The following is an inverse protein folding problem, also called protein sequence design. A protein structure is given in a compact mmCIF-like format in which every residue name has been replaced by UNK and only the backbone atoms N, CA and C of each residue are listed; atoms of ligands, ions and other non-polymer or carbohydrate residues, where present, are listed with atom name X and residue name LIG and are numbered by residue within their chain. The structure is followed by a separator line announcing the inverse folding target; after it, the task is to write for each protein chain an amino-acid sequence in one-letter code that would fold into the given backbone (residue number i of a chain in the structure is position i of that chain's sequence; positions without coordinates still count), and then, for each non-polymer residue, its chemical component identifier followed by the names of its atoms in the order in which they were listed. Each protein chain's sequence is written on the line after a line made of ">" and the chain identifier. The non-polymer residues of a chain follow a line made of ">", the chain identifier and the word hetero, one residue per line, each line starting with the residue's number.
data_IF_994087408251
#
_entry.id   IF_994087408251
#
_cell.length_a   1.000
_cell.length_b   1.000
_cell.length_c   1.000
_cell.angle_alpha   90.00
_cell.angle_beta   90.00
_cell.angle_gamma   90.00
#
_symmetry.space_group_name_H-M   'P 1'
#
loop_
_entity.id
_entity.type
_entity.pdbx_description
1 polymer ?
#
# COMPACT_ATOMS: atom_id res chain seq x y z
N UNK A 1 -15.39 33.41 -11.61
CA UNK A 1 -14.86 32.37 -12.39
C UNK A 1 -14.51 33.88 -13.26
N UNK A 2 -14.74 35.27 -13.00
CA UNK A 2 -14.70 36.22 -13.94
C UNK A 2 -13.10 37.01 -13.57
N UNK A 3 -12.51 36.85 -12.28
CA UNK A 3 -11.59 37.68 -11.68
C UNK A 3 -9.91 37.35 -12.55
N UNK A 4 -9.91 35.56 -12.64
CA UNK A 4 -8.27 34.86 -13.19
C UNK A 4 -8.09 35.52 -14.54
N UNK A 5 -9.24 35.77 -15.50
CA UNK A 5 -8.61 35.75 -17.00
C UNK A 5 -8.47 37.48 -17.07
N UNK A 6 -9.46 38.47 -16.54
CA UNK A 6 -8.83 39.56 -16.51
C UNK A 6 -7.65 39.99 -15.70
N UNK A 7 -6.80 39.60 -14.44
CA UNK A 7 -5.50 39.16 -13.74
C UNK A 7 -4.66 39.41 -14.48
N UNK A 8 -4.71 38.08 -15.88
CA UNK A 8 -3.94 37.26 -16.81
C UNK A 8 -3.79 38.32 -17.67
N UNK A 9 -4.53 38.95 -18.21
CA UNK A 9 -4.49 39.82 -19.43
C UNK A 9 -3.94 41.59 -18.46
N UNK A 10 -3.75 42.06 -17.71
CA UNK A 10 -3.95 43.10 -17.08
C UNK A 10 -2.21 42.79 -16.68
N UNK A 11 -1.77 41.39 -16.28
CA UNK A 11 0.30 41.11 -15.85
C UNK A 11 0.76 40.86 -16.45
N UNK A 12 0.20 40.61 -18.22
CA UNK A 12 0.87 40.18 -19.10
C UNK A 12 1.83 41.92 -19.81
N UNK A 13 1.42 43.05 -19.72
CA UNK A 13 1.44 44.08 -19.91
C UNK A 13 2.01 44.68 -18.70
N UNK A 14 2.63 44.39 -17.83
CA UNK A 14 3.33 44.89 -16.45
C UNK A 14 4.97 44.49 -17.31
N UNK A 15 5.53 45.38 -17.46
CA UNK A 15 7.26 44.88 -17.37
C UNK A 15 7.85 44.81 -16.31
N UNK A 16 7.10 44.89 -15.23
CA UNK A 16 7.59 44.33 -13.74
C UNK A 16 7.15 43.02 -13.58
N UNK A 17 6.34 42.37 -14.40
CA UNK A 17 6.03 41.16 -14.14
C UNK A 17 6.54 39.99 -15.47
N UNK A 18 7.26 38.71 -14.73
CA UNK A 18 7.90 37.88 -15.48
C UNK A 18 7.42 36.83 -15.15
N UNK A 19 7.66 35.74 -16.24
CA UNK A 19 7.58 34.12 -16.07
C UNK A 19 9.14 34.01 -15.88
N UNK A 20 8.67 32.54 -15.13
CA UNK A 20 9.96 31.68 -14.43
C UNK A 20 10.74 31.46 -15.04
N UNK A 21 10.30 31.15 -16.67
CA UNK A 21 11.40 30.71 -17.73
C UNK A 21 12.12 32.13 -18.18
N UNK A 22 12.09 33.40 -18.12
CA UNK A 22 12.65 34.72 -18.00
C UNK A 22 13.62 34.39 -16.85
N UNK A 23 13.68 34.20 -15.57
CA UNK A 23 14.12 34.19 -14.69
C UNK A 23 15.43 32.56 -14.50
N UNK A 24 14.97 31.94 -14.98
CA UNK A 24 15.96 30.52 -14.96
C UNK A 24 16.78 31.12 -16.09
N UNK A 25 17.18 31.96 -16.56
CA UNK A 25 18.57 32.10 -17.24
C UNK A 25 19.18 33.36 -16.57
N UNK A 26 18.84 33.31 -15.22
CA UNK A 26 19.73 34.30 -14.04
C UNK A 26 19.84 33.37 -12.91
N UNK A 27 19.47 32.11 -13.33
CA UNK A 27 19.56 30.84 -12.18
C UNK A 27 18.51 30.63 -11.15
N UNK A 28 17.64 31.32 -11.21
CA UNK A 28 16.45 30.97 -11.03
C UNK A 28 15.47 29.56 -10.91
N UNK A 29 15.62 28.59 -9.57
CA UNK A 29 14.43 27.55 -9.81
C UNK A 29 13.25 27.67 -9.47
N UNK A 30 11.98 26.67 -9.92
CA UNK A 30 11.17 27.30 -9.01
C UNK A 30 11.07 26.78 -7.81
N UNK A 31 11.84 26.14 -7.13
CA UNK A 31 11.76 25.65 -5.67
C UNK A 31 12.81 27.48 -5.01
N UNK A 32 13.39 27.91 -5.80
CA UNK A 32 14.00 29.57 -5.16
C UNK A 32 12.87 30.39 -5.52
N UNK A 33 12.32 30.36 -6.28
CA UNK A 33 11.30 31.48 -6.76
C UNK A 33 10.26 31.41 -5.94
N UNK A 34 9.94 30.15 -5.37
CA UNK A 34 8.64 30.15 -4.71
C UNK A 34 8.86 29.79 -3.33
N UNK A 35 10.35 30.13 -2.55
CA UNK A 35 11.09 30.32 -1.25
C UNK A 35 10.82 32.04 -1.00
N UNK A 36 11.87 32.74 -1.96
CA UNK A 36 12.19 33.59 -1.91
C UNK A 36 10.80 34.80 -2.57
N UNK A 37 10.37 34.39 -3.33
CA UNK A 37 9.36 35.29 -4.39
C UNK A 37 8.38 35.49 -3.58
N UNK A 38 7.15 36.05 -3.17
CA UNK A 38 5.86 36.55 -2.67
C UNK A 38 4.76 35.57 -4.14
N UNK A 39 4.12 34.97 -3.56
CA UNK A 39 3.15 34.37 -4.63
C UNK A 39 2.22 35.43 -5.09
N UNK A 40 2.87 35.54 -6.51
CA UNK A 40 2.03 36.56 -7.47
C UNK A 40 1.46 35.09 -8.35
N UNK A 41 -0.29 35.55 -8.45
CA UNK A 41 -0.79 34.72 -8.65
C UNK A 41 -0.75 34.52 -10.17
N UNK A 42 -1.03 33.06 -10.52
CA UNK A 42 -1.08 32.72 -11.99
C UNK A 42 0.15 32.47 -12.77
N UNK A 43 1.53 32.20 -12.06
CA UNK A 43 2.50 32.18 -11.68
C UNK A 43 3.33 32.93 -12.84
N UNK A 44 3.24 34.40 -12.14
CA UNK A 44 4.25 35.22 -12.37
C UNK A 44 4.61 36.00 -11.12
N UNK A 45 5.98 35.92 -11.56
CA UNK A 45 7.00 36.75 -10.33
C UNK A 45 7.74 38.34 -10.50
N UNK A 46 7.47 39.14 -9.71
CA UNK A 46 7.72 40.28 -9.59
C UNK A 46 9.74 40.63 -9.66
N UNK A 47 9.86 40.94 -11.37
CA UNK A 47 10.88 40.85 -11.68
C UNK A 47 12.02 41.90 -10.37
N UNK A 48 11.45 42.77 -10.22
CA UNK A 48 12.03 43.86 -8.95
C UNK A 48 12.43 43.19 -7.77
N UNK A 49 11.50 43.04 -7.19
CA UNK A 49 11.69 41.90 -6.10
C UNK A 49 12.86 40.72 -6.03
N UNK A 50 12.70 39.97 -7.36
CA UNK A 50 13.93 38.79 -7.91
C UNK A 50 15.16 39.56 -7.81
N UNK A 51 15.10 41.06 -8.59
CA UNK A 51 16.33 41.88 -8.47
C UNK A 51 17.28 42.31 -7.25
N UNK A 52 15.96 42.06 -6.22
CA UNK A 52 16.32 43.02 -4.95
C UNK A 52 17.36 41.25 -4.08
N UNK A 53 16.38 40.30 -4.07
CA UNK A 53 17.19 39.16 -3.64
C UNK A 53 18.29 38.47 -4.24
N UNK A 54 18.98 38.76 -5.51
CA UNK A 54 19.74 38.69 -6.19
C UNK A 54 20.71 39.04 -5.94
N UNK A 55 20.80 40.43 -4.91
CA UNK A 55 22.01 41.03 -3.97
C UNK A 55 22.38 40.33 -3.21
N UNK A 56 21.25 39.39 -2.54
CA UNK A 56 21.91 38.79 -1.07
C UNK A 56 22.57 37.59 -1.32
N UNK A 57 23.70 37.49 -0.23
CA UNK A 57 24.73 36.52 -0.34
C UNK A 57 23.38 35.34 -0.16
N UNK A 58 23.11 35.28 0.68
CA UNK A 58 22.18 33.98 1.04
C UNK A 58 21.89 33.02 -0.68
N UNK A 59 20.63 34.09 -1.19
CA UNK A 59 20.60 33.91 -2.49
C UNK A 59 21.74 33.13 -3.58
N UNK A 60 22.85 33.98 -3.76
CA UNK A 60 23.73 33.61 -4.15
C UNK A 60 24.15 31.69 -4.37
N UNK A 61 24.65 31.69 -2.79
CA UNK A 61 24.72 30.29 -1.84
C UNK A 61 23.37 29.57 -2.39
N UNK A 62 22.41 29.58 -1.92
CA UNK A 62 21.27 29.30 -2.68
C UNK A 62 21.41 28.63 -4.01
N UNK A 63 21.63 29.42 -5.07
CA UNK A 63 21.19 29.71 -6.82
C UNK A 63 23.00 28.23 -7.07
N UNK A 64 24.04 28.54 -5.99
CA UNK A 64 25.28 27.58 -6.34
C UNK A 64 24.78 26.06 -5.83
N UNK A 65 23.80 26.22 -4.93
CA UNK A 65 24.23 24.87 -4.24
C UNK A 65 22.81 24.31 -5.22
N UNK A 66 21.66 24.75 -5.61
CA UNK A 66 21.06 24.21 -6.98
C UNK A 66 21.30 23.89 -7.89
N UNK A 67 22.38 25.11 -8.28
CA UNK A 67 23.13 25.00 -9.86
C UNK A 67 23.80 23.67 -9.90
N UNK A 68 24.18 23.34 -8.88
CA UNK A 68 24.93 21.98 -8.70
C UNK A 68 24.33 20.81 -8.86
N UNK A 69 22.79 21.15 -9.16
CA UNK A 69 21.66 19.64 -9.34
C UNK A 69 21.16 19.32 -8.04
N UNK A 70 21.47 20.12 -6.65
CA UNK A 70 20.94 20.06 -5.23
C UNK A 70 19.57 20.35 -5.49
N UNK A 71 18.67 19.46 -4.67
CA UNK A 71 17.23 19.99 -4.63
C UNK A 71 17.28 20.75 -3.64
N UNK A 72 16.26 22.03 -3.50
CA UNK A 72 16.46 23.02 -2.33
C UNK A 72 15.44 23.09 -1.18
N UNK A 73 14.61 22.31 -1.53
CA UNK A 73 13.75 21.67 -0.33
C UNK A 73 13.27 20.33 -0.78
N UNK A 74 13.18 19.61 0.74
CA UNK A 74 12.78 18.65 1.08
C UNK A 74 11.07 18.20 1.52
N UNK A 75 10.01 17.55 0.80
CA UNK A 75 8.86 17.42 1.75
C UNK A 75 8.84 16.03 2.77
N UNK A 76 8.10 16.15 3.62
CA UNK A 76 7.97 15.12 4.70
C UNK A 76 8.16 13.70 3.94
N UNK A 77 7.41 13.44 2.65
CA UNK A 77 7.47 11.86 2.08
C UNK A 77 9.35 11.77 1.77
N UNK A 78 9.89 12.76 1.42
CA UNK A 78 10.98 12.57 0.85
C UNK A 78 12.35 12.41 2.31
N UNK A 79 11.98 13.03 3.20
CA UNK A 79 12.84 13.14 4.48
C UNK A 79 12.53 11.51 5.16
N UNK A 80 11.22 10.91 4.79
CA UNK A 80 10.80 9.26 4.95
C UNK A 80 11.55 8.48 4.32
N UNK A 81 11.84 8.75 2.77
CA UNK A 81 12.57 8.20 2.14
C UNK A 81 14.27 7.97 2.72
N UNK A 82 15.13 9.09 3.39
CA UNK A 82 16.11 9.35 3.72
C UNK A 82 16.20 9.15 5.42
N UNK A 83 15.09 8.37 5.77
CA UNK A 83 14.92 7.71 6.98
C UNK A 83 14.42 8.25 8.22
N UNK A 84 14.51 9.56 7.97
CA UNK A 84 13.22 10.41 8.93
C UNK A 84 12.02 9.81 9.16
N UNK A 85 11.95 9.82 10.85
CA UNK A 85 10.80 10.03 11.39
C UNK A 85 10.44 10.73 11.61
N UNK A 86 8.89 11.37 11.82
CA UNK A 86 8.05 12.11 12.34
C UNK A 86 8.29 12.70 13.60
N UNK A 87 8.98 12.28 14.44
CA UNK A 87 9.31 13.00 15.89
C UNK A 87 10.92 13.48 15.56
N UNK A 88 11.91 12.72 14.66
CA UNK A 88 13.07 13.46 14.27
C UNK A 88 12.86 14.93 13.71
N UNK A 89 11.66 14.50 12.91
CA UNK A 89 11.36 15.93 11.92
C UNK A 89 10.78 17.11 12.88
N UNK A 90 9.97 16.67 13.66
CA UNK A 90 9.52 17.44 14.89
C UNK A 90 10.89 17.89 16.00
N UNK A 91 11.55 16.71 16.28
CA UNK A 91 12.32 17.30 17.27
C UNK A 91 14.17 17.97 16.71
N UNK A 92 14.67 17.47 15.64
CA UNK A 92 15.84 17.85 14.84
C UNK A 92 15.42 18.94 13.96
N UNK A 93 14.23 19.39 13.05
CA UNK A 93 14.00 20.44 12.15
C UNK A 93 12.86 20.92 12.73
N UNK A 94 12.01 21.19 13.81
CA UNK A 94 11.04 22.18 14.41
C UNK A 94 9.87 22.36 12.61
N UNK A 95 9.42 23.35 13.25
CA UNK A 95 8.76 24.28 12.07
C UNK A 95 9.03 23.74 10.32
N UNK A 96 8.76 23.85 9.47
CA UNK A 96 8.84 23.98 8.09
C UNK A 96 9.53 25.38 7.56
N UNK A 97 10.80 25.49 6.98
CA UNK A 97 10.81 26.67 6.09
C UNK A 97 10.26 27.23 5.39
N UNK A 98 8.51 26.64 5.05
CA UNK A 98 7.49 26.56 3.62
C UNK A 98 6.44 26.13 3.92
N UNK A 99 5.53 26.35 4.09
CA UNK A 99 4.12 26.16 3.90
C UNK A 99 3.53 26.58 2.44
N UNK A 100 2.88 25.84 2.07
CA UNK A 100 2.31 25.40 0.73
C UNK A 100 1.30 25.25 0.05
N UNK A 101 0.19 25.55 -0.10
CA UNK A 101 -1.33 25.46 -0.60
C UNK A 101 -0.89 24.95 -1.58
N UNK A 102 -1.60 23.64 -2.06
CA UNK A 102 -1.77 22.89 -3.12
C UNK A 102 -3.45 23.26 -4.07
N UNK A 103 -4.14 24.06 -3.10
CA UNK A 103 -5.37 24.18 -3.41
C UNK A 103 -5.80 25.86 -2.78
N UNK A 104 -6.66 26.26 -3.14
CA UNK A 104 -7.26 27.54 -3.23
C UNK A 104 -8.21 27.22 -1.79
N UNK A 105 -8.39 26.11 -1.35
CA UNK A 105 -9.47 25.95 -0.23
C UNK A 105 -8.53 25.41 1.26
N UNK A 106 -6.87 25.53 0.83
CA UNK A 106 -6.67 24.96 1.87
C UNK A 106 -5.89 23.63 2.80
N UNK A 107 -6.96 22.89 1.70
CA UNK A 107 -7.42 21.19 2.29
C UNK A 107 -6.05 20.56 1.85
N UNK A 108 -4.85 20.73 1.08
CA UNK A 108 -3.55 20.00 0.67
C UNK A 108 -2.66 21.20 1.21
N UNK A 109 -1.64 20.61 2.32
CA UNK A 109 -0.74 21.74 2.73
C UNK A 109 0.42 21.14 2.46
N UNK A 110 1.85 21.46 1.51
CA UNK A 110 2.81 20.54 1.73
C UNK A 110 3.85 21.48 2.80
N UNK A 111 4.19 20.87 3.09
CA UNK A 111 5.66 21.34 4.66
C UNK A 111 7.46 21.07 3.92
N UNK A 112 7.38 22.26 3.52
CA UNK A 112 8.84 21.98 2.88
C UNK A 112 10.07 22.15 3.88
N UNK A 113 11.03 21.81 3.97
CA UNK A 113 12.24 21.57 4.67
C UNK A 113 13.17 22.32 3.86
N UNK A 114 14.60 23.35 4.04
CA UNK A 114 15.86 23.38 3.38
C UNK A 114 16.46 22.31 3.38
N UNK A 115 17.29 22.27 2.24
CA UNK A 115 18.27 21.29 2.31
C UNK A 115 19.26 21.24 2.89
N UNK A 116 19.67 22.40 2.81
CA UNK A 116 20.32 22.37 3.83
C UNK A 116 20.81 22.39 5.28
N UNK A 117 19.52 22.87 6.08
CA UNK A 117 19.14 22.97 7.09
C UNK A 117 19.01 20.66 8.05
N UNK A 118 18.45 20.28 6.47
CA UNK A 118 18.50 19.00 6.95
C UNK A 118 19.34 18.38 6.97
N UNK A 119 20.24 18.23 6.07
CA UNK A 119 21.83 17.69 5.39
C UNK A 119 23.06 17.91 6.99
N UNK A 120 22.72 19.58 7.45
CA UNK A 120 23.28 19.64 9.03
C UNK A 120 22.79 19.09 10.01
N UNK A 121 21.16 18.56 9.85
CA UNK A 121 20.94 18.21 10.99
C UNK A 121 21.11 16.46 10.89
N UNK A 122 21.68 16.01 9.55
CA UNK A 122 22.03 14.74 9.21
C UNK A 122 23.25 14.12 9.56
N UNK A 123 24.65 15.58 9.95
CA UNK A 123 25.62 15.48 10.09
C UNK A 123 25.98 14.98 11.63
N UNK A 124 24.50 15.36 12.22
CA UNK A 124 24.86 15.54 13.99
C UNK A 124 25.00 14.43 14.70
N UNK A 125 25.59 13.58 15.57
CA UNK A 125 26.08 12.73 16.59
C UNK A 125 24.20 12.37 16.98
N UNK A 126 23.79 13.20 17.13
CA UNK A 126 22.36 12.97 17.67
C UNK A 126 21.14 12.28 16.49
N UNK A 127 21.03 12.89 15.27
CA UNK A 127 20.45 12.06 14.20
C UNK A 127 20.86 10.47 13.74
N UNK A 128 22.17 10.66 13.88
CA UNK A 128 23.07 9.28 13.16
C UNK A 128 22.77 8.44 14.70
N UNK A 129 22.75 8.62 16.04
CA UNK A 129 22.36 7.65 17.24
C UNK A 129 20.35 7.28 16.76
N UNK A 130 19.88 8.33 16.25
CA UNK A 130 18.61 7.89 16.22
C UNK A 130 18.16 7.20 15.14
N UNK A 131 18.54 7.78 13.90
CA UNK A 131 18.65 6.49 13.00
C UNK A 131 18.94 4.92 13.12
N UNK A 132 20.35 4.95 13.89
CA UNK A 132 20.83 3.55 14.14
C UNK A 132 19.79 3.11 14.56
N UNK A 133 19.25 3.53 16.12
CA UNK A 133 18.21 2.96 16.71
C UNK A 133 16.78 2.61 15.88
N UNK A 134 16.23 3.08 14.58
CA UNK A 134 15.05 3.30 14.84
C UNK A 134 15.79 2.02 13.43
N UNK A 135 17.00 1.68 12.74
CA UNK A 135 17.06 0.45 12.09
C UNK A 135 17.69 -0.86 12.54
N UNK A 136 17.44 -0.15 13.82
CA UNK A 136 17.55 -1.61 14.90
C UNK A 136 16.44 -2.00 15.62
N UNK A 137 15.52 -1.25 15.82
CA UNK A 137 14.15 -1.30 15.85
C UNK A 137 13.24 -1.98 14.68
N UNK A 138 13.53 -1.64 13.40
CA UNK A 138 13.21 -2.08 12.47
C UNK A 138 13.39 -3.25 12.37
N UNK A 139 14.88 -3.82 12.43
CA UNK A 139 15.19 -5.08 12.30
C UNK A 139 14.56 -5.91 13.47
N UNK A 140 14.77 -5.53 14.44
CA UNK A 140 14.19 -6.66 15.81
C UNK A 140 12.69 -6.63 15.36
N UNK A 141 11.75 -5.41 14.53
CA UNK A 141 10.46 -5.88 14.68
C UNK A 141 10.00 -6.83 13.04
N UNK A 142 10.64 -7.15 12.29
CA UNK A 142 11.30 -7.59 11.14
C UNK A 142 11.20 -9.35 11.55
N UNK A 143 11.87 -9.41 12.60
CA UNK A 143 12.82 -10.90 13.09
C UNK A 143 11.32 -11.30 14.02
N UNK A 144 10.42 -10.42 14.89
CA UNK A 144 9.69 -10.88 15.65
C UNK A 144 8.87 -11.02 14.69
N UNK A 145 8.09 -10.43 13.69
CA UNK A 145 7.09 -10.99 12.59
C UNK A 145 7.32 -12.07 12.17
N UNK A 146 8.95 -12.59 11.75
CA UNK A 146 8.94 -13.27 11.14
C UNK A 146 9.14 -14.63 12.06
N UNK A 147 9.46 -14.69 13.13
CA UNK A 147 9.13 -16.10 13.65
C UNK A 147 7.58 -16.12 14.44
N UNK A 148 6.89 -14.98 14.89
CA UNK A 148 5.44 -15.44 14.65
C UNK A 148 4.61 -15.64 14.06
N UNK A 149 5.22 -15.63 12.68
CA UNK A 149 4.82 -16.09 11.04
C UNK A 149 5.07 -17.46 11.36
N UNK A 150 6.21 -18.21 11.87
CA UNK A 150 6.53 -19.55 11.31
C UNK A 150 6.15 -19.85 12.77
N UNK A 151 5.47 -19.41 13.69
CA UNK A 151 5.08 -20.16 14.95
C UNK A 151 3.60 -20.34 14.61
N UNK A 152 3.11 -19.33 13.79
CA UNK A 152 1.50 -19.60 13.10
C UNK A 152 1.32 -20.41 12.38
N UNK A 153 2.22 -20.72 11.18
CA UNK A 153 1.89 -21.99 10.07
C UNK A 153 2.41 -23.14 11.05
N UNK A 154 3.38 -23.29 12.14
CA UNK A 154 3.27 -24.39 12.49
C UNK A 154 2.06 -25.21 13.36
N UNK A 155 1.70 -24.21 13.87
CA UNK A 155 0.46 -24.02 14.43
C UNK A 155 -0.69 -24.66 13.57
N UNK A 156 -0.52 -24.01 12.31
CA UNK A 156 -1.83 -24.54 11.64
C UNK A 156 -1.72 -26.02 10.49
N UNK A 157 -0.24 -26.16 10.83
CA UNK A 157 0.33 -27.11 9.95
C UNK A 157 -0.01 -28.54 10.88
N UNK A 158 0.09 -28.23 12.59
CA UNK A 158 -0.41 -29.27 12.89
C UNK A 158 -2.18 -29.47 13.28
N UNK A 159 -2.31 -28.24 13.04
CA UNK A 159 -4.17 -28.19 12.77
C UNK A 159 -4.47 -28.86 11.56
N UNK A 160 -4.31 -28.59 10.39
CA UNK A 160 -4.19 -29.23 9.71
C UNK A 160 -4.14 -30.60 9.04
N UNK A 161 -3.24 -31.44 9.95
CA UNK A 161 -2.86 -32.99 9.99
C UNK A 161 -4.37 -33.46 10.41
N UNK A 162 -4.93 -32.67 11.24
CA UNK A 162 -6.22 -33.53 11.80
C UNK A 162 -7.58 -33.36 10.18
N UNK A 163 -7.21 -32.87 9.52
CA UNK A 163 -8.35 -32.89 8.26
C UNK A 163 -8.58 -34.18 8.44
N UNK A 164 -9.99 -34.47 7.76
CA UNK A 164 -10.47 -35.50 7.26
C UNK A 164 -11.36 -35.22 6.32
N UNK A 165 -11.49 -36.42 5.50
CA UNK A 165 -12.84 -36.35 4.51
C UNK A 165 -13.17 -37.68 5.07
N UNK A 166 -14.70 -37.71 5.01
CA UNK A 166 -14.99 -38.89 5.20
C UNK A 166 -16.38 -39.07 3.87
N UNK A 167 -15.69 -39.79 2.97
CA UNK A 167 -17.02 -39.74 2.11
C UNK A 167 -17.97 -40.48 2.18
N UNK A 168 -19.11 -40.29 0.76
CA UNK A 168 -20.13 -41.25 1.03
C UNK A 168 -19.59 -42.97 0.40
N UNK A 169 -20.85 -43.78 1.01
CA UNK A 169 -19.84 -45.21 0.36
C UNK A 169 -19.48 -45.49 -0.63
N UNK A 170 -20.26 -44.61 -2.05
CA UNK A 170 -19.95 -44.71 -3.59
C UNK A 170 -20.43 -43.64 -4.29
N UNK A 171 -19.72 -43.70 -5.19
CA UNK A 171 -19.57 -42.48 -6.56
C UNK A 171 -21.33 -42.02 -6.87
N UNK A 172 -22.09 -42.98 -7.09
CA UNK A 172 -23.56 -42.42 -7.35
C UNK A 172 -24.18 -41.46 -6.69
N UNK A 173 -23.91 -42.01 -4.85
CA UNK A 173 -24.74 -41.25 -4.06
C UNK A 173 -23.62 -39.90 -3.87
N UNK A 174 -22.32 -40.18 -3.93
CA UNK A 174 -22.21 -38.63 -4.04
C UNK A 174 -22.22 -38.07 -4.99
N UNK A 175 -22.19 -38.19 -6.23
CA UNK A 175 -22.83 -37.13 -7.07
C UNK A 175 -24.30 -36.80 -6.82
N UNK A 176 -25.59 -37.69 -6.33
CA UNK A 176 -26.50 -36.99 -5.85
C UNK A 176 -26.39 -36.59 -5.05
N UNK A 177 -26.04 -36.77 -3.91
CA UNK A 177 -25.62 -35.73 -2.85
C UNK A 177 -24.95 -34.07 -3.07
N UNK A 178 -23.91 -34.38 -4.08
CA UNK A 178 -23.38 -33.02 -4.62
C UNK A 178 -24.54 -32.44 -5.59
N UNK A 179 -25.11 -32.43 -6.03
CA UNK A 179 -26.42 -32.21 -7.24
C UNK A 179 -26.93 -31.41 -5.91
N UNK A 180 -27.55 -32.02 -4.94
CA UNK A 180 -28.55 -31.72 -4.31
C UNK A 180 -28.38 -30.46 -2.93
N UNK A 181 -27.06 -30.63 -2.81
CA UNK A 181 -26.27 -29.61 -1.86
C UNK A 181 -26.14 -28.25 -3.13
N UNK A 182 -25.60 -28.49 -4.55
CA UNK A 182 -25.48 -27.20 -5.40
C UNK A 182 -26.61 -26.55 -5.07
N UNK A 183 -27.82 -27.27 -5.81
CA UNK A 183 -29.12 -26.73 -5.52
C UNK A 183 -29.68 -26.10 -4.39
N UNK A 184 -29.14 -26.31 -3.38
CA UNK A 184 -29.59 -25.53 -2.10
C UNK A 184 -28.41 -24.48 -2.60
N UNK A 185 -27.40 -24.29 -2.56
CA UNK A 185 -26.54 -23.21 -2.84
C UNK A 185 -26.80 -22.33 -3.46
N UNK A 186 -27.74 -22.49 -4.78
CA UNK A 186 -27.95 -21.49 -5.38
C UNK A 186 -29.28 -21.09 -4.89
N UNK A 187 -30.19 -21.32 -3.92
CA UNK A 187 -31.47 -20.86 -3.33
C UNK A 187 -30.74 -20.22 -2.31
N UNK A 188 -29.96 -20.45 -1.63
CA UNK A 188 -29.27 -19.26 -0.64
C UNK A 188 -28.57 -18.18 -1.11
N UNK A 189 -27.96 -18.56 -2.54
CA UNK A 189 -27.48 -17.58 -2.96
C UNK A 189 -28.44 -16.21 -3.76
N UNK A 190 -29.86 -16.64 -3.78
CA UNK A 190 -30.64 -16.32 -4.15
C UNK A 190 -30.12 -16.09 -6.04
N UNK A 191 -29.74 -17.31 -6.26
CA UNK A 191 -29.59 -17.71 -7.95
C UNK A 191 -30.76 -18.72 -8.19
N UNK A 192 -31.68 -17.92 -8.13
CA UNK A 192 -33.32 -18.90 -8.51
C UNK A 192 -33.29 -19.07 -10.35
N UNK A 193 -32.55 -19.13 -11.34
CA UNK A 193 -32.61 -19.07 -12.59
C UNK A 193 -31.49 -20.25 -12.85
N UNK A 194 -30.84 -20.44 -11.92
CA UNK A 194 -29.77 -21.81 -12.01
C UNK A 194 -30.57 -23.10 -11.82
N UNK A 195 -29.58 -24.45 -12.50
CA UNK A 195 -30.12 -25.86 -12.34
C UNK A 195 -29.02 -26.63 -12.39
N UNK A 196 -28.99 -27.57 -11.99
CA UNK A 196 -27.79 -28.90 -12.17
C UNK A 196 -27.88 -29.67 -13.28
N UNK A 197 -29.32 -29.34 -13.50
CA UNK A 197 -29.86 -30.50 -14.59
C UNK A 197 -29.29 -30.39 -16.14
N UNK A 198 -28.73 -29.31 -16.53
CA UNK A 198 -28.02 -28.97 -17.60
C UNK A 198 -26.16 -29.11 -17.19
N UNK A 199 -25.82 -29.36 -16.29
CA UNK A 199 -24.52 -29.40 -16.37
C UNK A 199 -23.35 -30.08 -16.77
N UNK A 200 -22.69 -30.17 -17.08
CA UNK A 200 -21.77 -31.66 -17.97
C UNK A 200 -20.38 -32.03 -16.78
N UNK A 201 -20.51 -33.46 -17.51
CA UNK A 201 -19.29 -33.98 -16.14
C UNK A 201 -18.15 -33.21 -15.26
N UNK A 202 -17.87 -32.21 -16.13
CA UNK A 202 -16.86 -32.13 -15.55
C UNK A 202 -17.49 -31.02 -14.51
N UNK A 203 -18.07 -30.11 -14.21
CA UNK A 203 -19.02 -29.26 -13.77
C UNK A 203 -19.38 -30.83 -12.73
N UNK A 204 -19.84 -31.65 -12.73
CA UNK A 204 -20.54 -32.19 -11.75
C UNK A 204 -19.87 -33.09 -11.22
N UNK A 205 -18.17 -33.51 -11.97
CA UNK A 205 -17.28 -33.62 -10.90
C UNK A 205 -16.65 -32.84 -9.93
N UNK A 206 -16.70 -31.17 -10.28
CA UNK A 206 -16.00 -30.53 -9.52
C UNK A 206 -17.23 -30.02 -8.27
N UNK A 207 -18.39 -30.42 -8.57
CA UNK A 207 -19.27 -30.17 -7.42
C UNK A 207 -18.99 -31.56 -6.43
N UNK A 208 -18.81 -32.54 -7.00
CA UNK A 208 -18.60 -33.69 -6.13
C UNK A 208 -17.21 -33.54 -5.30
N UNK A 209 -16.16 -32.85 -5.96
CA UNK A 209 -14.92 -32.17 -5.17
C UNK A 209 -15.42 -31.10 -4.37
N UNK A 210 -16.30 -30.60 -4.01
CA UNK A 210 -16.47 -29.52 -3.29
C UNK A 210 -17.62 -29.69 -2.14
N UNK A 211 -18.35 -30.75 -2.05
CA UNK A 211 -19.20 -31.00 -1.63
C UNK A 211 -18.18 -31.98 -0.84
N UNK A 212 -17.71 -33.05 -0.95
CA UNK A 212 -16.53 -33.69 -0.05
C UNK A 212 -15.75 -32.47 0.81
N UNK A 213 -15.38 -31.25 -0.17
CA UNK A 213 -14.48 -30.35 0.97
C UNK A 213 -14.90 -29.75 1.72
N UNK A 214 -16.75 -29.59 1.75
CA UNK A 214 -17.16 -28.74 2.62
C UNK A 214 -17.96 -29.02 3.47
N UNK A 215 -18.73 -30.20 2.95
CA UNK A 215 -20.05 -31.18 3.76
C UNK A 215 -19.74 -32.52 4.38
N UNK A 216 -18.48 -32.76 3.33
CA UNK A 216 -17.80 -34.66 3.75
C UNK A 216 -16.81 -34.31 4.66
N UNK A 217 -16.50 -32.82 5.71
CA UNK A 217 -15.12 -32.56 6.08
C UNK A 217 -14.93 -31.70 7.04
N UNK A 218 -14.31 -32.04 8.15
CA UNK A 218 -14.01 -30.91 9.06
C UNK A 218 -13.24 -29.56 8.66
N UNK A 219 -13.06 -29.89 6.96
CA UNK A 219 -12.52 -28.37 6.69
C UNK A 219 -13.09 -26.85 7.08
N UNK A 220 -14.54 -26.76 6.61
CA UNK A 220 -15.25 -25.43 7.29
C UNK A 220 -15.01 -24.89 9.00
N UNK A 221 -15.02 -26.32 9.85
CA UNK A 221 -15.06 -26.03 11.65
C UNK A 221 -12.99 -25.96 11.36
N UNK A 222 -12.17 -26.37 10.67
CA UNK A 222 -11.19 -26.04 11.44
C UNK A 222 -10.60 -24.57 10.95
N UNK A 223 -10.99 -23.98 9.57
CA UNK A 223 -11.22 -22.67 9.05
C UNK A 223 -11.38 -21.83 10.14
N UNK A 224 -12.78 -22.29 10.09
CA UNK A 224 -13.32 -20.97 11.45
C UNK A 224 -12.15 -21.10 12.75
N UNK A 225 -12.00 -22.41 13.32
CA UNK A 225 -10.74 -22.76 14.80
C UNK A 225 -9.81 -21.31 13.77
N UNK A 226 -8.60 -21.45 13.40
CA UNK A 226 -7.57 -20.82 12.27
C UNK A 226 -7.81 -19.41 12.61
N UNK A 227 -9.21 -19.22 12.07
CA UNK A 227 -9.73 -17.39 11.53
C UNK A 227 -9.76 -16.74 13.33
N UNK A 228 -10.39 -17.50 13.85
CA UNK A 228 -10.88 -17.24 15.04
C UNK A 228 -9.01 -16.84 16.07
N UNK A 229 -8.53 -18.03 16.12
CA UNK A 229 -6.81 -18.30 16.38
C UNK A 229 -6.07 -17.33 16.67
N UNK A 230 -5.95 -16.81 15.36
CA UNK A 230 -4.84 -16.12 14.36
C UNK A 230 -5.65 -14.80 14.04
N UNK A 231 -6.63 -14.18 14.53
CA UNK A 231 -7.20 -13.00 14.16
C UNK A 231 -6.44 -11.89 14.49
N UNK A 232 -6.12 -11.17 13.06
CA UNK A 232 -5.43 -9.97 13.04
C UNK A 232 -3.95 -10.13 13.31
N UNK A 233 -3.30 -11.22 12.90
CA UNK A 233 -2.24 -11.80 12.38
C UNK A 233 -2.22 -11.47 10.99
N UNK A 234 -0.79 -10.62 10.68
CA UNK A 234 -0.37 -10.61 8.81
C UNK A 234 0.13 -12.32 8.85
N UNK A 235 -0.39 -12.26 7.63
CA UNK A 235 -0.07 -13.43 6.99
C UNK A 235 -0.62 -15.14 6.85
N UNK A 236 -1.84 -14.64 7.55
CA UNK A 236 -2.96 -16.01 8.05
C UNK A 236 -3.76 -15.90 6.62
N UNK A 237 -3.98 -15.56 5.80
CA UNK A 237 -4.75 -15.79 4.72
C UNK A 237 -3.55 -16.53 3.54
N UNK A 238 -1.99 -16.08 3.99
CA UNK A 238 -1.54 -16.96 3.08
C UNK A 238 -1.21 -18.04 3.50
N UNK A 239 -1.14 -18.61 4.96
CA UNK A 239 -1.12 -20.10 5.56
C UNK A 239 -2.37 -20.83 5.24
N UNK A 240 -3.47 -19.99 5.22
CA UNK A 240 -5.00 -20.37 4.31
C UNK A 240 -4.41 -21.28 3.18
N UNK A 241 -3.87 -20.45 2.32
CA UNK A 241 -4.04 -20.80 0.72
C UNK A 241 -2.46 -21.70 0.70
N UNK A 242 -1.82 -21.63 1.16
CA UNK A 242 -0.75 -22.74 1.16
C UNK A 242 -0.27 -24.31 2.19
N UNK A 243 -1.47 -24.19 3.32
CA UNK A 243 -1.52 -25.01 4.23
C UNK A 243 -2.79 -25.87 4.22
N UNK A 244 -3.55 -25.21 4.57
CA UNK A 244 -4.93 -25.93 4.78
C UNK A 244 -5.59 -26.56 3.30
N UNK A 245 -6.00 -25.63 2.42
CA UNK A 245 -6.34 -25.50 1.13
C UNK A 245 -5.86 -26.61 0.72
N UNK A 246 -4.36 -26.69 0.31
CA UNK A 246 -3.78 -28.10 -0.65
C UNK A 246 -3.58 -29.09 0.49
N UNK A 247 -3.84 -28.99 1.65
CA UNK A 247 -4.01 -30.69 2.20
C UNK A 247 -5.85 -30.80 2.09
N UNK A 248 -6.46 -30.55 2.50
CA UNK A 248 -7.80 -30.62 1.88
C UNK A 248 -8.25 -31.43 0.25
N UNK A 249 -7.46 -30.51 -0.44
CA UNK A 249 -7.39 -30.70 -1.54
C UNK A 249 -6.93 -32.12 -2.29
N UNK A 250 -5.68 -32.91 -1.70
CA UNK A 250 -4.96 -33.92 -1.53
C UNK A 250 -6.61 -35.06 -1.05
N UNK A 251 -6.86 -35.25 -0.20
CA UNK A 251 -7.92 -36.00 0.51
C UNK A 251 -8.82 -36.08 0.07
N UNK A 252 -9.91 -34.76 -0.57
CA UNK A 252 -10.58 -35.00 -1.75
C UNK A 252 -10.28 -35.99 -3.04
N UNK A 253 -8.76 -35.38 -3.33
CA UNK A 253 -8.69 -36.07 -4.77
C UNK A 253 -8.33 -37.63 -4.51
N UNK A 254 -7.90 -38.06 -2.70
CA UNK A 254 -7.63 -39.51 -2.39
C UNK A 254 -9.16 -39.87 -2.46
N UNK A 255 -10.13 -39.55 -1.70
CA UNK A 255 -11.53 -39.50 -1.63
C UNK A 255 -12.08 -39.98 -3.12
N UNK A 256 -12.04 -39.57 -4.22
CA UNK A 256 -12.75 -39.33 -5.45
C UNK A 256 -12.22 -40.73 -6.36
N UNK A 257 -10.29 -40.77 -6.01
CA UNK A 257 -9.59 -41.73 -6.83
C UNK A 257 -10.10 -43.31 -6.50
N UNK A 258 -10.60 -43.61 -4.99
CA UNK A 258 -11.07 -44.54 -4.20
C UNK A 258 -12.54 -44.53 -4.53
N UNK A 259 -13.11 -44.05 -4.66
CA UNK A 259 -14.69 -44.00 -5.14
C UNK A 259 -14.73 -44.24 -6.47
N UNK A 260 -13.97 -43.90 -7.54
CA UNK A 260 -14.54 -44.06 -8.76
C UNK A 260 -13.46 -45.97 -9.08
N UNK A 261 -12.56 -46.20 -8.30
CA UNK A 261 -11.86 -47.69 -8.29
C UNK A 261 -12.89 -48.45 -7.97
N UNK A 262 -13.49 -48.21 -6.86
CA UNK A 262 -14.76 -48.99 -6.28
C UNK A 262 -16.11 -49.16 -7.33
N UNK A 263 -16.57 -47.87 -8.02
CA UNK A 263 -17.39 -48.29 -8.92
C UNK A 263 -16.79 -48.68 -10.35
N UNK A 264 -15.93 -48.96 -10.61
CA UNK A 264 -15.43 -49.79 -11.73
C UNK A 264 -15.34 -51.36 -11.18
N UNK A 265 -15.91 -52.05 -10.30
CA UNK A 265 -15.92 -53.42 -10.06
C UNK A 265 -17.25 -53.45 -10.18
#
# INVERSE_FOLDING_TARGET
>A
MHTYKEERHTMAKNPNHVRIEELESRGWTRELARYYLPRAGGGWYDLAAALEVEKTPQWQEDKAYTGAGNSFTFMKSDLKERGWSPAMIRDLLGDPDLVVDHNQAGTRVAHLFRAVRVEAAEATPEFKERIAKAGARAKRGKAAAEDRSQEVHAAVQERAARLRVDPPSDLATLRELALAHQEDLYLVRGEFGRDVAGADAETVDRWCGNYLRHVCSNYDALLAEVSSAFRGVPGVNDVYANVVRPRVDELVESAMRELRATHSQ
#
